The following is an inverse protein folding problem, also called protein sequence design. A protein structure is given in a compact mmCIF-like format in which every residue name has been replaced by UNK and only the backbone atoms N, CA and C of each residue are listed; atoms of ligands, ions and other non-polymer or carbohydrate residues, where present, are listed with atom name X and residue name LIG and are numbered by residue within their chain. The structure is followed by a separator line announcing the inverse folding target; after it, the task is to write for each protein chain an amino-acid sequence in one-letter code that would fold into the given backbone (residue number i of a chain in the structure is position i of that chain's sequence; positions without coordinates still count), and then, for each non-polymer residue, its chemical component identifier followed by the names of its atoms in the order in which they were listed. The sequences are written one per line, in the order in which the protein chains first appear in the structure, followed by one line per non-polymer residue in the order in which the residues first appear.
data_IF_783743799868
#
_entry.id   IF_783743799868
#
_cell.length_a   1.000
_cell.length_b   1.000
_cell.length_c   1.000
_cell.angle_alpha   90.00
_cell.angle_beta   90.00
_cell.angle_gamma   90.00
#
_symmetry.space_group_name_H-M   'P 1'
#
loop_
_entity.id
_entity.type
_entity.pdbx_description
1 polymer ?
#
# COMPACT_ATOMS: atom_id res chain seq x y z
N UNK A 1 23.29 14.05 9.04
CA UNK A 1 22.10 13.98 9.97
C UNK A 1 22.19 14.46 11.42
N UNK A 2 21.18 15.35 11.61
CA UNK A 2 21.66 16.32 12.62
C UNK A 2 20.54 15.54 13.62
N UNK A 3 20.99 15.54 15.05
CA UNK A 3 20.07 14.84 15.95
C UNK A 3 18.26 15.75 16.17
N UNK A 4 18.50 16.89 15.50
CA UNK A 4 17.65 17.45 16.07
C UNK A 4 16.18 17.06 14.34
N UNK A 5 16.22 16.23 13.63
CA UNK A 5 15.52 15.88 12.77
C UNK A 5 15.19 14.87 13.36
N UNK A 6 15.74 14.08 14.14
CA UNK A 6 14.63 12.96 14.73
C UNK A 6 14.37 13.29 16.34
N UNK A 7 14.40 14.39 16.60
CA UNK A 7 13.45 14.29 17.61
C UNK A 7 12.34 15.10 17.18
N UNK A 8 12.23 16.13 16.17
CA UNK A 8 10.77 16.55 15.46
C UNK A 8 9.76 15.61 15.15
N UNK A 9 10.35 14.90 15.08
CA UNK A 9 9.39 13.31 14.29
C UNK A 9 8.94 12.73 14.99
N UNK A 10 9.14 12.62 16.63
CA UNK A 10 8.61 12.26 17.90
C UNK A 10 7.08 12.22 17.94
N UNK A 11 6.58 13.14 18.00
CA UNK A 11 5.48 14.18 17.74
C UNK A 11 4.55 14.06 16.97
N UNK A 12 4.62 13.78 15.48
CA UNK A 12 3.98 14.36 14.67
C UNK A 12 3.20 12.91 14.42
N UNK A 13 3.55 11.67 14.69
CA UNK A 13 2.89 10.70 14.18
C UNK A 13 2.46 9.43 15.86
N UNK A 14 1.16 8.74 14.96
CA UNK A 14 1.63 7.39 16.42
C UNK A 14 2.68 6.82 16.00
N UNK A 15 2.39 6.20 17.22
CA UNK A 15 3.88 4.95 17.32
C UNK A 15 3.79 3.82 16.23
N UNK A 16 2.24 3.45 15.73
CA UNK A 16 2.24 2.45 14.78
C UNK A 16 3.04 3.20 13.39
N UNK A 17 2.59 4.44 13.22
CA UNK A 17 3.16 4.98 11.92
C UNK A 17 4.82 5.32 11.85
N UNK A 18 5.60 5.51 13.45
CA UNK A 18 6.59 5.35 13.52
C UNK A 18 7.40 4.20 13.31
N UNK A 19 6.51 3.09 13.81
CA UNK A 19 7.36 1.98 13.45
C UNK A 19 7.42 1.56 11.95
N UNK A 20 6.73 1.98 11.74
CA UNK A 20 6.40 1.55 9.88
C UNK A 20 7.81 2.24 9.20
N UNK A 21 7.59 3.55 9.19
CA UNK A 21 8.25 4.79 8.72
C UNK A 21 10.06 4.00 9.32
N UNK A 22 10.55 3.97 10.47
CA UNK A 22 11.50 3.63 10.99
C UNK A 22 11.79 2.56 10.48
N UNK A 23 11.01 1.44 10.42
CA UNK A 23 11.27 0.35 9.43
C UNK A 23 11.63 0.23 8.12
N UNK A 24 10.79 0.69 7.40
CA UNK A 24 11.39 1.19 6.23
C UNK A 24 12.67 1.91 5.84
N UNK A 25 12.82 3.03 6.73
CA UNK A 25 14.08 3.28 7.00
C UNK A 25 15.50 2.54 7.28
N UNK A 26 15.12 1.87 7.67
CA UNK A 26 16.25 1.67 8.67
C UNK A 26 16.62 0.25 7.31
N UNK A 27 15.67 -0.33 6.52
CA UNK A 27 15.63 -1.59 5.88
C UNK A 27 15.47 -1.31 4.40
N UNK A 28 15.09 -0.18 3.93
CA UNK A 28 14.22 -0.28 2.59
C UNK A 28 13.19 -0.72 2.13
N UNK A 29 12.81 -0.06 1.36
CA UNK A 29 11.67 -0.75 0.22
C UNK A 29 11.15 -2.16 0.41
N UNK A 30 9.90 -2.44 0.48
CA UNK A 30 9.46 -3.96 0.30
C UNK A 30 10.27 -4.60 -0.79
N UNK A 31 10.91 -4.34 -2.18
CA UNK A 31 11.29 -5.02 -2.91
C UNK A 31 12.89 -4.91 -2.50
N UNK A 32 13.48 -4.33 -1.31
CA UNK A 32 14.51 -4.51 -0.94
C UNK A 32 15.27 -5.79 -0.29
N UNK A 33 16.76 -6.38 -0.75
CA UNK A 33 16.76 -7.49 -0.18
C UNK A 33 16.80 -7.66 1.62
N UNK A 34 17.23 -6.45 1.76
CA UNK A 34 17.59 -6.20 3.90
C UNK A 34 16.27 -6.14 3.89
N UNK A 35 14.80 -5.59 3.79
CA UNK A 35 13.70 -5.81 4.03
C UNK A 35 13.17 -7.27 4.49
N UNK A 36 13.63 -7.69 3.12
CA UNK A 36 12.92 -9.79 3.46
C UNK A 36 13.54 -9.93 4.61
N UNK A 37 14.75 -10.10 5.42
CA UNK A 37 15.77 -10.68 6.37
C UNK A 37 14.97 -10.05 7.27
N UNK A 38 14.93 -8.48 7.38
CA UNK A 38 14.27 -7.87 8.70
C UNK A 38 13.03 -8.11 8.68
N UNK A 39 12.08 -8.15 7.64
CA UNK A 39 10.75 -8.67 8.10
C UNK A 39 10.23 -9.95 8.67
N UNK A 40 11.60 -11.10 8.39
CA UNK A 40 10.96 -12.29 8.59
C UNK A 40 11.75 -12.45 10.14
N UNK A 41 12.70 -11.78 10.56
CA UNK A 41 13.18 -11.42 12.06
C UNK A 41 11.75 -10.88 12.63
N UNK A 42 11.25 -10.56 12.67
CA UNK A 42 10.13 -9.34 13.52
C UNK A 42 9.53 -10.49 14.16
N UNK A 43 9.09 -10.18 15.41
CA UNK A 43 8.73 -11.03 16.44
C UNK A 43 6.98 -10.98 16.34
N UNK A 44 6.80 -12.36 16.27
CA UNK A 44 5.39 -12.38 16.07
C UNK A 44 4.62 -12.03 14.78
N UNK A 45 3.29 -12.62 14.73
CA UNK A 45 2.33 -11.92 13.58
C UNK A 45 2.07 -10.90 13.41
N UNK A 46 1.70 -10.20 14.66
CA UNK A 46 1.12 -8.90 14.88
C UNK A 46 2.13 -7.67 14.39
N UNK A 47 3.51 -8.08 14.09
CA UNK A 47 4.52 -6.89 14.15
C UNK A 47 4.67 -7.39 12.47
N UNK A 48 4.71 -8.55 11.82
CA UNK A 48 5.03 -8.94 10.15
C UNK A 48 3.72 -8.12 9.81
N UNK A 49 2.10 -8.45 9.83
CA UNK A 49 0.64 -7.84 9.92
C UNK A 49 0.74 -6.30 9.84
N UNK A 50 1.77 -5.23 10.77
CA UNK A 50 1.89 -4.18 10.88
C UNK A 50 2.60 -3.53 10.04
N UNK A 51 3.33 -4.20 10.01
CA UNK A 51 4.67 -3.67 8.61
C UNK A 51 4.18 -3.66 7.51
N UNK A 52 3.73 -5.26 7.01
CA UNK A 52 3.00 -5.52 5.86
C UNK A 52 2.07 -5.19 5.12
N UNK A 53 0.85 -4.88 5.80
CA UNK A 53 -0.25 -4.17 5.53
C UNK A 53 -0.94 -3.47 6.85
N UNK A 54 -2.14 -2.40 5.76
CA UNK A 54 -2.96 -1.61 6.61
C UNK A 54 -4.26 -1.79 6.80
N UNK A 55 -5.01 -2.51 7.45
CA UNK A 55 -6.19 -2.70 7.92
C UNK A 55 -7.36 -1.93 7.68
N UNK A 56 -6.66 -0.58 7.84
CA UNK A 56 -8.11 0.56 7.61
C UNK A 56 -7.80 0.06 6.22
N UNK A 57 -6.78 0.50 4.90
CA UNK A 57 -6.81 0.57 3.64
C UNK A 57 -7.69 -0.78 2.91
N UNK A 58 -7.44 -1.65 3.77
CA UNK A 58 -8.24 -3.13 3.51
C UNK A 58 -9.47 -2.64 2.85
N UNK A 59 -10.55 -2.03 4.12
CA UNK A 59 -11.80 -1.98 3.80
C UNK A 59 -12.32 -0.65 3.43
N UNK A 60 -11.32 0.59 3.52
CA UNK A 60 -11.30 1.87 3.13
C UNK A 60 -10.53 2.28 2.36
N UNK A 61 -9.56 1.53 1.57
CA UNK A 61 -8.37 1.80 -0.08
C UNK A 61 -8.57 3.21 0.17
N UNK A 62 -9.48 3.53 -1.10
CA UNK A 62 -10.21 4.87 -1.88
C UNK A 62 -9.70 5.89 -0.84
N UNK A 63 -11.25 5.62 -0.01
CA UNK A 63 -11.10 6.74 1.08
C UNK A 63 -10.02 7.41 1.55
N UNK A 64 -9.47 6.39 1.96
CA UNK A 64 -7.89 6.25 3.52
C UNK A 64 -6.99 6.41 2.58
N UNK A 65 -6.66 6.40 1.47
CA UNK A 65 -5.72 7.01 0.78
C UNK A 65 -5.78 8.84 0.80
N UNK A 66 -7.00 9.02 0.20
CA UNK A 66 -6.93 10.50 0.27
C UNK A 66 -6.91 10.88 1.21
N UNK A 67 -7.68 10.83 2.82
CA UNK A 67 -7.11 11.10 4.09
C UNK A 67 -6.09 11.19 4.60
N UNK A 68 -5.04 10.20 3.72
CA UNK A 68 -3.43 10.21 4.12
C UNK A 68 -2.72 11.29 3.02
N UNK A 69 -4.09 11.67 2.06
CA UNK A 69 -3.04 12.49 1.15
C UNK A 69 -1.82 12.26 -0.26
N UNK A 70 -2.29 10.98 -0.41
CA UNK A 70 -1.80 10.09 -1.44
C UNK A 70 -2.35 10.43 -2.48
N UNK A 71 -2.97 11.26 -3.28
CA UNK A 71 -3.92 11.26 -4.08
C UNK A 71 -3.37 10.76 -5.68
N UNK A 72 -2.28 10.76 -5.93
CA UNK A 72 -1.68 11.00 -7.26
C UNK A 72 -1.61 9.22 -7.44
N UNK A 73 -1.16 8.42 -6.19
CA UNK A 73 -1.11 7.00 -6.43
C UNK A 73 -2.45 6.54 -6.11
N UNK A 74 -3.45 7.62 -5.75
CA UNK A 74 -4.87 6.88 -5.14
C UNK A 74 -5.54 6.88 -7.06
N UNK A 75 -5.23 7.83 -7.06
CA UNK A 75 -6.06 8.02 -8.76
C UNK A 75 -5.52 7.16 -9.96
N UNK A 76 -4.27 6.72 -9.83
CA UNK A 76 -3.46 6.28 -10.91
C UNK A 76 -4.30 4.53 -10.30
N UNK A 77 -4.39 4.14 -9.02
CA UNK A 77 -5.06 2.74 -8.52
C UNK A 77 -6.19 3.04 -8.87
N UNK A 78 -7.50 3.65 -9.05
CA UNK A 78 -8.75 4.06 -9.14
C UNK A 78 -8.58 3.64 -10.70
N UNK A 79 -8.00 4.26 -11.71
CA UNK A 79 -7.75 4.57 -13.33
C UNK A 79 -7.32 2.83 -13.40
N UNK A 80 -6.62 1.95 -12.96
CA UNK A 80 -5.75 0.76 -12.75
C UNK A 80 -7.43 -0.15 -12.74
N UNK A 81 -7.67 -0.06 -11.76
CA UNK A 81 -9.13 -0.59 -11.03
C UNK A 81 -10.17 -0.60 -12.30
N UNK A 82 -10.65 0.75 -12.29
CA UNK A 82 -11.44 0.66 -13.71
C UNK A 82 -11.27 -0.18 -15.16
N UNK A 83 -9.72 0.54 -15.48
CA UNK A 83 -9.40 -0.61 -17.12
C UNK A 83 -9.45 -2.19 -16.56
N UNK A 84 -9.23 -2.67 -15.40
CA UNK A 84 -9.32 -3.84 -15.56
C UNK A 84 -10.58 -4.24 -15.60
N UNK A 85 -11.67 -3.48 -14.50
CA UNK A 85 -12.88 -3.55 -14.70
C UNK A 85 -13.54 -3.52 -16.09
N UNK A 86 -13.44 -2.93 -17.24
CA UNK A 86 -13.46 -2.60 -18.35
C UNK A 86 -13.10 -3.80 -19.24
N UNK A 87 -12.14 -4.05 -19.10
CA UNK A 87 -11.18 -5.13 -19.95
C UNK A 87 -12.14 -6.14 -19.73
N UNK A 88 -12.14 -6.57 -18.62
CA UNK A 88 -13.06 -8.31 -18.01
C UNK A 88 -14.24 -8.14 -18.79
N UNK A 89 -14.86 -6.36 -18.34
CA UNK A 89 -16.46 -6.61 -18.68
C UNK A 89 -16.15 -7.16 -20.39
N UNK A 90 -15.58 -6.13 -21.28
CA UNK A 90 -15.84 -6.58 -22.79
C UNK A 90 -15.39 -7.87 -23.21
N UNK A 91 -14.17 -8.74 -22.33
CA UNK A 91 -14.01 -9.93 -22.51
C UNK A 91 -15.68 -11.46 -22.32
N UNK A 92 -15.91 -10.68 -21.42
CA UNK A 92 -16.92 -11.41 -21.30
C UNK A 92 -18.41 -11.34 -22.24
N UNK A 93 -18.31 -9.87 -22.39
CA UNK A 93 -19.39 -9.22 -23.27
C UNK A 93 -19.23 -9.59 -24.95
N UNK A 94 -17.68 -9.87 -25.35
CA UNK A 94 -17.46 -10.61 -26.58
C UNK A 94 -17.67 -12.10 -26.48
N UNK A 95 -18.15 -12.80 -25.38
CA UNK A 95 -18.15 -14.44 -25.50
C UNK A 95 -19.63 -14.33 -25.30
N UNK A 96 -20.27 -13.79 -25.06
CA UNK A 96 -21.95 -13.76 -24.93
C UNK A 96 -21.88 -14.01 -24.03
N UNK A 97 -21.24 -13.91 -22.67
CA UNK A 97 -21.25 -14.65 -21.46
C UNK A 97 -21.20 -13.85 -20.28
N UNK A 98 -22.12 -13.78 -19.19
CA UNK A 98 -21.51 -13.15 -17.98
C UNK A 98 -20.24 -12.80 -17.03
N UNK A 99 -19.76 -11.69 -16.44
CA UNK A 99 -18.73 -12.31 -15.70
C UNK A 99 -19.18 -13.42 -14.21
N UNK A 100 -18.85 -14.07 -14.40
CA UNK A 100 -18.65 -15.30 -12.61
C UNK A 100 -18.68 -14.53 -11.28
N UNK A 101 -20.03 -14.31 -10.84
CA UNK A 101 -19.76 -13.36 -9.28
C UNK A 101 -18.73 -13.90 -8.52
N UNK A 102 -17.63 -15.24 -8.46
CA UNK A 102 -16.39 -15.39 -8.16
C UNK A 102 -15.46 -14.88 -8.52
N UNK A 103 -15.61 -14.43 -9.80
CA UNK A 103 -14.29 -13.48 -10.36
C UNK A 103 -14.68 -11.97 -9.88
N UNK A 104 -15.62 -11.13 -10.37
CA UNK A 104 -16.17 -10.04 -9.11
C UNK A 104 -15.63 -9.58 -7.94
N UNK A 105 -16.10 -10.91 -7.28
CA UNK A 105 -15.96 -10.87 -5.92
C UNK A 105 -14.24 -10.98 -5.11
N UNK A 106 -13.69 -11.87 -6.38
CA UNK A 106 -12.06 -11.88 -6.32
C UNK A 106 -11.55 -11.05 -7.12
N UNK A 107 -11.59 -10.10 -7.60
CA UNK A 107 -11.03 -8.75 -8.48
C UNK A 107 -11.69 -7.82 -6.98
N UNK A 108 -12.34 -7.61 -6.54
CA UNK A 108 -12.77 -7.05 -5.32
C UNK A 108 -11.88 -7.07 -4.46
N UNK A 109 -11.82 -8.17 -3.93
CA UNK A 109 -11.02 -8.49 -2.82
C UNK A 109 -9.31 -8.62 -3.07
N UNK A 110 -8.92 -8.63 -4.37
CA UNK A 110 -7.08 -8.15 -4.69
C UNK A 110 -7.49 -6.78 -4.43
N UNK A 111 -8.61 -6.05 -5.34
CA UNK A 111 -8.15 -4.75 -4.91
C UNK A 111 -7.77 -3.99 -3.67
N UNK A 112 -8.76 -4.78 -2.44
CA UNK A 112 -8.73 -4.41 -1.19
C UNK A 112 -6.98 -4.82 -0.41
N UNK A 113 -6.94 -6.40 -0.60
CA UNK A 113 -5.55 -6.79 -0.85
C UNK A 113 -3.75 -5.82 -1.19
N UNK A 114 -4.46 -4.85 -2.21
CA UNK A 114 -3.33 -4.32 -3.01
C UNK A 114 -3.45 -2.99 -1.85
N UNK A 115 -4.12 -1.90 -2.05
CA UNK A 115 -4.75 -1.07 -1.03
C UNK A 115 -3.68 -1.26 0.40
N UNK A 116 -3.84 -2.53 1.08
CA UNK A 116 -3.68 -2.79 2.33
C UNK A 116 -2.25 -3.07 2.10
N UNK A 117 -1.36 -3.54 1.40
CA UNK A 117 -0.16 -3.71 0.81
C UNK A 117 0.57 -2.51 0.69
N UNK A 118 0.28 -2.07 -0.40
CA UNK A 118 0.57 -0.43 -0.65
C UNK A 118 0.99 0.78 0.42
N UNK A 119 0.09 0.82 0.88
CA UNK A 119 -0.71 1.69 1.81
C UNK A 119 0.28 2.57 2.33
N UNK A 120 1.30 1.39 3.80
CA UNK A 120 2.41 1.08 4.56
C UNK A 120 3.63 2.23 4.06
N UNK A 121 3.95 1.77 2.95
CA UNK A 121 5.42 2.23 2.20
C UNK A 121 5.00 3.47 1.42
N UNK A 122 3.49 3.25 0.89
CA UNK A 122 3.28 4.98 0.17
C UNK A 122 3.45 6.19 1.21
N UNK A 123 3.06 6.15 1.87
CA UNK A 123 2.57 7.08 2.88
C UNK A 123 4.08 7.37 3.67
N UNK A 124 5.06 6.38 3.92
CA UNK A 124 6.23 6.86 4.37
C UNK A 124 7.12 7.61 3.51
N UNK A 125 6.73 7.17 1.89
CA UNK A 125 7.58 8.11 1.06
C UNK A 125 7.19 9.15 0.78
N UNK A 126 5.94 9.47 1.05
CA UNK A 126 4.86 10.71 0.95
C UNK A 126 5.77 11.82 2.20
N UNK A 127 5.70 10.80 3.47
CA UNK A 127 5.74 11.89 4.55
C UNK A 127 7.07 11.59 5.29
N UNK A 128 8.19 11.04 4.98
CA UNK A 128 9.90 10.88 5.00
C UNK A 128 10.79 11.32 3.94
N UNK A 129 10.33 10.67 2.87
CA UNK A 129 10.69 10.98 1.83
C UNK A 129 10.42 12.37 1.10
N UNK A 130 9.03 12.93 0.97
CA UNK A 130 8.42 13.89 0.34
C UNK A 130 8.66 13.31 -1.12
N UNK A 131 8.32 12.37 -1.28
CA UNK A 131 7.90 11.54 -2.72
C UNK A 131 6.75 11.31 -2.46
N UNK A 132 6.00 11.47 -3.62
CA UNK A 132 4.80 11.74 -4.49
C UNK A 132 4.40 11.35 -5.79
N UNK A 133 5.03 10.54 -6.11
CA UNK A 133 4.91 9.93 -7.71
C UNK A 133 3.40 9.21 -8.30
N UNK A 134 3.28 8.87 -9.03
CA UNK A 134 1.78 8.33 -9.73
C UNK A 134 1.93 6.99 -10.17
N UNK A 135 2.78 6.27 -9.61
CA UNK A 135 3.64 5.03 -9.51
C UNK A 135 2.97 4.47 -8.38
N UNK A 136 1.33 3.27 -8.00
CA UNK A 136 1.06 3.15 -6.92
C UNK A 136 1.83 1.64 -6.37
N UNK A 137 2.62 1.38 -7.37
CA UNK A 137 3.72 -0.06 -6.95
C UNK A 137 5.00 0.33 -6.70
N UNK A 138 5.02 1.75 -6.63
CA UNK A 138 6.61 1.81 -6.26
C UNK A 138 7.37 1.24 -4.75
N UNK A 139 8.24 0.76 -5.27
CA UNK A 139 9.06 0.21 -4.22
C UNK A 139 8.22 -1.56 -3.89
N UNK A 140 7.35 -1.94 -4.43
CA UNK A 140 6.36 -2.82 -4.59
C UNK A 140 7.12 -4.17 -4.92
N UNK A 141 7.45 -5.24 -4.34
CA UNK A 141 7.75 -6.38 -4.67
C UNK A 141 6.25 -7.78 -4.98
N UNK A 142 6.07 -7.82 -6.06
CA UNK A 142 4.92 -8.90 -6.74
C UNK A 142 5.49 -10.66 -6.95
#
# INVERSE_FOLDING_TARGET
MSTTEQVQTTGKYSAKWQERFNFFDTYGAPNDPRHREAFKALPGFKKKMLINANVIAFFFGPIYLFVLGLWKKNLAMIGIMIGISIAVSVIFALMGTESPRALDSGMSAAFSVMYAIMTNYAYYLKEVKGEQSWNPFEGMRF
#
